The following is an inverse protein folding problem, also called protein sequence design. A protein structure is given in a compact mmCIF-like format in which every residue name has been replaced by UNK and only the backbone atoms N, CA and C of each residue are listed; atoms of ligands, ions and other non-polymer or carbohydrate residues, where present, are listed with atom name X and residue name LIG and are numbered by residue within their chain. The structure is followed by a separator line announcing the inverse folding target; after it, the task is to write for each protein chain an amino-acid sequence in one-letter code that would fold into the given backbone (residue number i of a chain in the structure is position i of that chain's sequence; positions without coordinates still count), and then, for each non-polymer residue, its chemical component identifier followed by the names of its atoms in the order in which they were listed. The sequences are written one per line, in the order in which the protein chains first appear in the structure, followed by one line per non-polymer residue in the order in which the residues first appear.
data_IF_678512608578
#
_entry.id   IF_678512608578
#
_cell.length_a   1.000
_cell.length_b   1.000
_cell.length_c   1.000
_cell.angle_alpha   90.00
_cell.angle_beta   90.00
_cell.angle_gamma   90.00
#
_symmetry.space_group_name_H-M   'P 1'
#
loop_
_entity.id
_entity.type
_entity.pdbx_description
1 polymer ?
#
# COMPACT_ATOMS: atom_id res chain seq x y z
N UNK A 1 15.08 2.42 -13.00
CA UNK A 1 13.54 2.38 -12.20
C UNK A 1 13.16 3.41 -12.01
N UNK A 2 12.24 4.64 -12.23
CA UNK A 2 11.57 5.69 -11.88
C UNK A 2 9.79 5.27 -10.82
N UNK A 3 10.17 5.45 -9.88
CA UNK A 3 8.81 5.60 -9.07
C UNK A 3 8.53 6.97 -8.52
N UNK A 4 7.03 6.81 -8.70
CA UNK A 4 5.88 8.05 -8.07
C UNK A 4 4.96 7.23 -7.46
N UNK A 5 4.76 7.88 -6.03
CA UNK A 5 3.86 7.66 -5.00
C UNK A 5 2.93 8.71 -5.29
N UNK A 6 1.74 8.32 -5.43
CA UNK A 6 0.29 9.26 -6.40
C UNK A 6 -0.75 9.48 -5.62
N UNK A 7 -0.80 8.34 -4.40
CA UNK A 7 -1.43 8.54 -3.04
C UNK A 7 -1.22 8.12 -1.51
N UNK A 8 -1.26 8.35 -0.88
CA UNK A 8 -1.11 8.08 0.73
C UNK A 8 -1.80 8.33 1.79
N UNK A 9 -1.47 7.97 2.89
CA UNK A 9 -2.25 8.85 4.20
C UNK A 9 -1.32 10.06 4.43
N UNK A 10 0.05 9.81 4.43
CA UNK A 10 0.64 11.14 4.28
C UNK A 10 0.62 12.60 3.56
N UNK A 11 -0.39 12.12 2.43
CA UNK A 11 -0.61 12.71 1.23
C UNK A 11 -2.44 13.14 1.59
N UNK A 12 -3.16 12.92 2.90
CA UNK A 12 -4.23 12.84 3.05
C UNK A 12 -4.77 12.07 2.69
N UNK A 13 -4.97 10.86 1.81
CA UNK A 13 -6.12 10.05 1.59
C UNK A 13 -5.75 8.73 2.12
N UNK A 14 -6.79 7.96 2.77
CA UNK A 14 -5.88 6.29 2.50
C UNK A 14 -5.88 5.97 0.51
N UNK A 15 -4.57 5.31 0.93
CA UNK A 15 -3.48 4.64 -0.36
C UNK A 15 -2.39 3.88 -0.47
N UNK A 16 -2.16 3.14 -1.09
CA UNK A 16 -0.70 2.93 -1.66
C UNK A 16 -0.42 2.92 -2.82
N UNK A 17 -1.08 4.21 -4.00
CA UNK A 17 -1.22 4.17 -5.34
C UNK A 17 0.16 4.63 -5.54
N UNK A 18 0.92 3.32 -6.25
CA UNK A 18 2.00 3.47 -6.72
C UNK A 18 2.53 3.44 -7.97
N UNK A 19 3.47 4.21 -8.44
CA UNK A 19 3.63 3.92 -10.47
C UNK A 19 5.24 4.01 -10.22
N UNK A 20 5.47 2.76 -11.17
CA UNK A 20 6.86 1.84 -11.35
C UNK A 20 7.16 2.48 -12.76
N UNK A 21 8.23 2.92 -13.21
CA UNK A 21 8.33 3.08 -14.40
C UNK A 21 9.96 2.51 -14.82
N UNK A 22 9.40 1.42 -15.86
CA UNK A 22 10.74 0.52 -16.08
C UNK A 22 11.03 0.52 -17.47
N UNK A 23 12.47 -0.04 -18.44
CA UNK A 23 12.61 0.26 -20.17
C UNK A 23 11.43 -0.22 -20.06
N UNK A 24 10.72 -0.98 -20.00
CA UNK A 24 9.59 -2.19 -20.60
C UNK A 24 8.16 -1.89 -20.32
N UNK A 25 7.99 -0.98 -19.26
CA UNK A 25 6.39 -0.80 -19.22
C UNK A 25 6.75 -0.31 -17.92
N UNK A 26 5.66 0.68 -18.28
CA UNK A 26 4.74 1.68 -16.34
C UNK A 26 3.56 0.89 -15.92
N UNK A 27 3.80 0.35 -14.50
CA UNK A 27 3.23 -0.30 -13.83
C UNK A 27 2.80 0.28 -12.69
N UNK A 28 1.21 0.27 -12.48
CA UNK A 28 0.93 1.06 -11.37
C UNK A 28 0.04 0.16 -10.37
N UNK A 29 0.62 -0.12 -8.99
CA UNK A 29 0.13 -1.07 -7.89
C UNK A 29 -0.60 -0.71 -7.28
N UNK A 30 -1.83 -0.70 -6.83
CA UNK A 30 -2.91 -0.53 -6.15
C UNK A 30 -3.37 0.81 -6.54
N UNK A 31 -3.73 0.92 -7.61
CA UNK A 31 -4.33 2.44 -7.80
C UNK A 31 -6.26 2.77 -7.41
N UNK A 32 -5.78 3.16 -6.16
CA UNK A 32 -6.91 3.23 -5.67
C UNK A 32 -6.76 4.26 -4.27
N UNK A 33 -7.92 4.74 -3.99
CA UNK A 33 -7.92 5.86 -2.89
C UNK A 33 -9.33 6.01 -2.18
N UNK A 34 -9.31 5.88 -0.56
CA UNK A 34 -10.50 5.71 0.05
C UNK A 34 -10.52 6.64 1.41
N UNK A 35 -11.53 6.89 1.79
CA UNK A 35 -11.89 7.85 3.33
C UNK A 35 -12.41 6.93 4.36
N UNK A 36 -11.92 6.76 5.20
CA UNK A 36 -12.62 6.28 6.35
C UNK A 36 -13.58 6.97 6.80
N UNK A 37 -15.24 5.89 6.77
CA UNK A 37 -16.31 6.30 7.11
C UNK A 37 -16.57 7.19 8.00
N UNK A 38 -15.68 6.81 9.23
CA UNK A 38 -15.79 7.45 10.30
C UNK A 38 -14.66 6.95 11.27
N UNK A 39 -13.94 8.29 11.84
CA UNK A 39 -12.95 8.19 12.62
C UNK A 39 -12.98 9.33 13.77
N UNK A 40 -12.70 9.02 14.91
CA UNK A 40 -13.55 9.23 16.59
C UNK A 40 -14.99 9.71 16.12
N UNK A 41 -15.69 8.60 15.92
CA UNK A 41 -17.01 8.89 15.45
C UNK A 41 -17.54 9.84 14.83
N UNK A 42 -16.47 10.87 13.98
CA UNK A 42 -16.82 11.51 13.19
C UNK A 42 -17.02 11.05 11.76
N UNK A 43 -17.81 12.28 10.86
CA UNK A 43 -18.07 11.55 9.47
C UNK A 43 -16.16 12.27 9.10
N UNK A 44 -15.88 11.99 7.57
CA UNK A 44 -14.87 12.94 7.05
C UNK A 44 -15.18 14.25 6.85
N UNK A 45 -13.70 15.13 6.77
CA UNK A 45 -14.45 16.19 6.41
C UNK A 45 -14.54 17.08 5.10
N UNK A 46 -15.36 18.12 4.91
CA UNK A 46 -15.59 18.49 3.77
C UNK A 46 -14.00 18.68 2.83
N UNK A 47 -12.63 18.86 3.40
CA UNK A 47 -11.29 19.44 3.10
C UNK A 47 -10.77 17.55 2.42
N UNK A 48 -11.59 16.43 3.34
CA UNK A 48 -10.92 15.27 2.98
C UNK A 48 -11.82 14.45 2.14
N UNK A 49 -13.11 14.95 1.31
CA UNK A 49 -13.62 14.67 0.08
C UNK A 49 -12.62 15.57 -0.73
N UNK A 50 -12.60 16.59 -0.63
CA UNK A 50 -11.17 17.26 -1.92
C UNK A 50 -9.99 16.88 -2.09
N UNK A 51 -9.31 16.44 -1.07
CA UNK A 51 -8.24 15.55 -1.67
C UNK A 51 -8.27 14.21 -1.58
N UNK A 52 -9.84 13.44 -1.18
CA UNK A 52 -9.87 12.28 -2.08
C UNK A 52 -10.35 12.56 -3.71
N UNK A 53 -10.56 13.77 -4.06
CA UNK A 53 -11.23 13.67 -5.13
C UNK A 53 -9.85 13.98 -6.56
N UNK A 54 -9.10 14.93 -5.70
CA UNK A 54 -7.53 15.19 -6.06
C UNK A 54 -6.68 13.87 -6.39
N UNK A 55 -6.99 12.94 -5.51
CA UNK A 55 -5.89 11.91 -5.63
C UNK A 55 -6.37 10.88 -6.36
N UNK A 56 -8.06 11.29 -6.65
CA UNK A 56 -8.32 9.74 -7.66
C UNK A 56 -8.15 10.47 -9.04
N UNK A 57 -7.70 11.80 -9.44
CA UNK A 57 -7.73 12.19 -10.61
C UNK A 57 -6.22 12.10 -10.54
N UNK A 58 -5.40 12.11 -9.91
CA UNK A 58 -3.74 12.18 -10.15
C UNK A 58 -3.49 10.75 -10.25
N UNK A 59 -4.35 9.84 -9.67
CA UNK A 59 -4.14 8.67 -10.23
C UNK A 59 -4.90 7.85 -11.52
N UNK A 60 -5.89 8.32 -12.36
CA UNK A 60 -6.87 8.22 -13.48
C UNK A 60 -5.87 8.75 -13.80
N UNK A 61 -5.13 9.97 -14.35
CA UNK A 61 -4.36 10.80 -15.19
C UNK A 61 -2.75 9.43 -15.54
N UNK A 62 -2.14 8.96 -14.00
CA UNK A 62 -1.64 8.33 -14.46
C UNK A 62 -1.49 6.61 -14.80
N UNK A 63 -2.63 6.05 -14.83
CA UNK A 63 -3.27 4.95 -15.20
C UNK A 63 -3.50 5.21 -16.82
N UNK A 64 -3.95 6.37 -17.46
CA UNK A 64 -3.92 6.62 -18.99
C UNK A 64 -2.70 6.14 -19.74
N UNK A 65 -1.58 6.33 -19.39
CA UNK A 65 -0.28 5.88 -19.72
C UNK A 65 0.23 4.90 -19.17
N UNK A 66 -0.40 3.99 -18.27
CA UNK A 66 0.20 2.30 -17.79
C UNK A 66 -0.10 1.14 -18.72
N UNK A 67 0.87 0.22 -18.68
CA UNK A 67 0.85 -0.93 -19.19
C UNK A 67 0.21 -1.72 -18.90
N UNK A 68 0.41 -2.05 -17.26
CA UNK A 68 0.06 -2.88 -16.27
C UNK A 68 -0.32 -2.15 -15.02
N UNK A 69 -1.61 -3.36 -14.64
CA UNK A 69 -2.16 -2.99 -13.54
C UNK A 69 -2.16 -4.40 -12.31
N UNK A 70 -1.49 -4.00 -11.47
CA UNK A 70 -1.71 -4.45 -10.03
C UNK A 70 -2.27 -4.33 -8.75
N UNK A 71 -3.17 -5.10 -8.53
CA UNK A 71 -4.35 -4.87 -7.06
C UNK A 71 -4.22 -6.08 -6.53
N UNK A 72 -3.17 -5.59 -4.92
CA UNK A 72 -2.90 -6.46 -4.19
C UNK A 72 -3.85 -7.32 -3.26
N UNK A 73 -4.84 -6.66 -3.38
CA UNK A 73 -6.21 -7.32 -2.43
C UNK A 73 -7.49 -6.18 -2.79
N UNK A 74 -8.74 -6.37 -2.49
CA UNK A 74 -9.47 -5.95 -2.79
C UNK A 74 -10.50 -5.17 -1.47
N UNK A 75 -9.70 -4.50 -0.66
CA UNK A 75 -10.05 -3.07 -0.20
C UNK A 75 -10.02 -1.87 -1.17
N UNK A 76 -10.95 -1.16 -0.61
CA UNK A 76 -11.57 0.18 -1.44
C UNK A 76 -11.05 1.00 -1.96
N UNK A 77 -9.33 1.09 -0.57
CA UNK A 77 -8.06 2.41 -0.97
C UNK A 77 -7.27 1.79 -2.00
N UNK A 78 -7.34 0.70 -2.35
CA UNK A 78 -6.85 -0.31 -3.38
C UNK A 78 -6.72 -0.13 -5.00
N UNK A 79 -7.93 0.37 -4.91
CA UNK A 79 -8.16 0.34 -6.61
C UNK A 79 -10.07 0.82 -6.96
N UNK A 80 -9.44 1.36 -8.23
CA UNK A 80 -10.78 2.32 -8.36
C UNK A 80 -11.64 1.51 -8.62
N UNK A 81 -12.58 1.79 -8.00
CA UNK A 81 -14.03 0.99 -7.26
C UNK A 81 -15.19 1.39 -8.07
N UNK A 82 -15.24 2.40 -8.36
CA UNK A 82 -16.82 2.87 -8.94
C UNK A 82 -16.73 2.21 -10.61
N UNK A 83 -18.16 2.23 -10.62
CA UNK A 83 -18.32 2.21 -12.11
C UNK A 83 -17.99 2.93 -13.42
N UNK A 84 -17.73 4.21 -13.17
CA UNK A 84 -17.48 5.39 -14.13
C UNK A 84 -16.24 5.33 -14.11
N UNK A 85 -14.91 4.63 -13.00
CA UNK A 85 -13.44 4.22 -13.62
C UNK A 85 -13.04 3.22 -13.80
N UNK A 86 -13.94 2.27 -14.62
CA UNK A 86 -13.92 1.57 -14.84
C UNK A 86 -12.97 1.23 -16.55
N UNK A 87 -13.25 2.50 -17.46
CA UNK A 87 -12.49 2.53 -18.69
C UNK A 87 -10.94 3.11 -18.18
N UNK A 88 -10.61 3.41 -17.18
CA UNK A 88 -9.21 3.58 -16.87
C UNK A 88 -8.01 2.39 -17.00
N UNK A 89 -8.64 1.04 -17.11
CA UNK A 89 -8.38 -0.14 -17.06
C UNK A 89 -8.24 -0.70 -18.54
N UNK A 90 -9.29 0.13 -19.14
CA UNK A 90 -9.35 -0.53 -20.41
C UNK A 90 -7.77 -0.71 -21.70
N UNK A 91 -7.67 -1.90 -21.92
CA UNK A 91 -6.67 -2.36 -22.70
C UNK A 91 -5.56 -2.58 -21.86
N UNK A 92 -5.41 -2.41 -20.57
CA UNK A 92 -4.67 -3.07 -19.70
C UNK A 92 -4.02 -4.64 -19.38
N UNK A 93 -2.89 -4.68 -19.08
CA UNK A 93 -2.88 -6.14 -18.37
C UNK A 93 -2.62 -5.64 -16.87
N UNK A 94 -3.88 -6.69 -15.90
CA UNK A 94 -4.48 -6.69 -14.73
C UNK A 94 -4.28 -8.27 -14.38
N UNK A 95 -2.77 -7.33 -12.74
CA UNK A 95 -2.10 -8.59 -12.46
C UNK A 95 -3.04 -8.57 -11.28
N UNK A 96 -3.82 -9.33 -10.43
CA UNK A 96 -4.33 -9.35 -9.36
C UNK A 96 -4.19 -10.46 -8.50
N UNK A 97 -4.35 -10.37 -7.41
CA UNK A 97 -4.55 -11.42 -6.24
C UNK A 97 -5.32 -12.11 -7.04
N UNK A 98 -5.29 -13.33 -6.30
CA UNK A 98 -6.64 -14.17 -6.31
C UNK A 98 -7.91 -14.36 -5.78
N UNK A 99 -9.08 -14.13 -6.57
CA UNK A 99 -10.16 -13.49 -5.59
C UNK A 99 -10.78 -14.73 -5.01
N UNK A 100 -10.70 -16.05 -4.98
CA UNK A 100 -11.29 -17.40 -4.80
C UNK A 100 -10.80 -18.21 -3.46
N UNK A 101 -9.15 -17.79 -3.59
CA UNK A 101 -8.16 -18.50 -2.71
C UNK A 101 -8.03 -17.51 -1.85
N UNK A 102 -7.59 -17.84 -0.27
CA UNK A 102 -6.91 -16.95 0.62
C UNK A 102 -7.85 -15.65 0.44
N UNK A 103 -9.22 -15.67 0.92
CA UNK A 103 -9.43 -14.25 0.90
C UNK A 103 -10.79 -14.47 1.78
N UNK A 104 -11.22 -13.36 2.53
CA UNK A 104 -12.68 -12.80 3.37
C UNK A 104 -13.94 -13.03 2.68
N UNK A 105 -15.32 -12.86 3.15
CA UNK A 105 -16.13 -12.81 2.03
C UNK A 105 -16.20 -11.36 1.60
N UNK A 106 -15.65 -10.06 2.77
CA UNK A 106 -15.88 -9.03 2.11
C UNK A 106 -14.86 -8.61 0.41
N UNK A 107 -14.07 -9.20 0.76
CA UNK A 107 -12.93 -8.82 -0.01
C UNK A 107 -13.75 -9.51 -1.42
N UNK A 108 -13.74 -10.75 -1.82
CA UNK A 108 -14.66 -11.51 -2.15
C UNK A 108 -15.23 -11.02 -3.04
N UNK A 109 -16.06 -10.24 -2.47
CA UNK A 109 -17.95 -9.84 -2.83
C UNK A 109 -17.21 -8.34 -3.40
N UNK A 110 -16.17 -7.37 -3.15
CA UNK A 110 -15.82 -6.52 -3.75
C UNK A 110 -15.23 -7.00 -4.99
N UNK A 111 -14.61 -7.78 -4.95
CA UNK A 111 -13.85 -8.45 -6.40
C UNK A 111 -15.08 -8.93 -7.25
N UNK A 112 -15.97 -9.67 -6.70
CA UNK A 112 -16.92 -9.72 -7.72
C UNK A 112 -17.59 -8.33 -8.53
N UNK A 113 -17.91 -7.64 -7.32
CA UNK A 113 -17.80 -6.04 -7.92
C UNK A 113 -17.16 -5.41 -9.07
N UNK A 114 -16.26 -5.52 -9.09
CA UNK A 114 -14.84 -5.08 -9.81
C UNK A 114 -15.09 -5.82 -10.99
N UNK A 115 -14.75 -7.18 -11.05
CA UNK A 115 -15.01 -8.09 -12.22
C UNK A 115 -16.14 -8.37 -13.09
N UNK A 116 -17.35 -8.44 -12.38
CA UNK A 116 -18.67 -8.75 -12.63
C UNK A 116 -19.34 -7.40 -13.26
N UNK A 117 -19.24 -6.34 -12.19
CA UNK A 117 -20.55 -5.48 -12.25
C UNK A 117 -20.22 -4.17 -13.28
N UNK A 118 -18.94 -4.18 -12.80
CA UNK A 118 -18.04 -3.00 -13.22
C UNK A 118 -17.50 -3.55 -14.95
N UNK A 119 -17.61 -5.04 -15.59
CA UNK A 119 -17.13 -5.22 -16.37
C UNK A 119 -15.61 -5.16 -16.89
N UNK A 120 -15.03 -5.18 -15.71
CA UNK A 120 -13.42 -4.86 -15.86
C UNK A 120 -13.08 -6.18 -16.87
N UNK A 121 -13.66 -7.29 -17.15
CA UNK A 121 -12.79 -8.94 -17.53
C UNK A 121 -13.14 -8.49 -19.08
N UNK A 122 -14.21 -7.26 -19.70
CA UNK A 122 -14.12 -7.32 -21.07
C UNK A 122 -13.54 -5.90 -21.56
N UNK A 123 -12.74 -5.64 -20.36
CA UNK A 123 -11.94 -3.80 -20.98
C UNK A 123 -10.25 -4.02 -21.16
N UNK A 124 -10.14 -4.91 -20.04
CA UNK A 124 -8.74 -5.42 -19.81
C UNK A 124 -8.25 -6.11 -21.19
N UNK A 125 -7.03 -5.75 -21.27
CA UNK A 125 -6.23 -6.86 -22.39
C UNK A 125 -6.48 -8.31 -21.73
N UNK A 126 -5.49 -8.37 -20.87
CA UNK A 126 -5.31 -9.58 -20.14
C UNK A 126 -5.67 -9.62 -18.42
N UNK A 127 -6.30 -10.29 -17.80
CA UNK A 127 -6.59 -10.87 -16.59
C UNK A 127 -5.55 -12.34 -15.90
N UNK A 128 -4.60 -11.91 -14.96
CA UNK A 128 -3.94 -12.91 -14.15
C UNK A 128 -4.15 -13.10 -12.71
N UNK A 129 -4.35 -14.14 -12.27
CA UNK A 129 -4.44 -14.21 -10.59
C UNK A 129 -2.73 -14.31 -10.66
N UNK A 130 -2.06 -13.63 -9.85
CA UNK A 130 -0.39 -13.99 -9.40
C UNK A 130 0.16 -14.08 -8.18
N UNK A 131 -1.01 -14.72 -7.39
CA UNK A 131 -0.44 -15.37 -5.87
C UNK A 131 0.61 -15.95 -6.46
N UNK A 132 1.60 -15.85 -5.68
CA UNK A 132 3.11 -16.97 -5.44
C UNK A 132 3.77 -16.84 -7.07
N UNK A 133 3.04 -16.42 -8.19
CA UNK A 133 4.11 -15.78 -9.20
C UNK A 133 5.42 -15.61 -9.55
N UNK A 134 6.08 -15.57 -10.63
CA UNK A 134 7.07 -14.70 -11.42
C UNK A 134 6.46 -14.45 -12.71
N UNK A 135 6.18 -13.09 -13.43
CA UNK A 135 6.25 -12.13 -14.64
C UNK A 135 7.16 -12.20 -15.14
N UNK A 136 7.65 -12.40 -15.85
CA UNK A 136 9.36 -12.01 -16.66
C UNK A 136 9.05 -11.68 -18.01
N UNK A 137 9.60 -10.53 -17.85
CA UNK A 137 9.83 -9.64 -19.43
C UNK A 137 11.03 -9.66 -19.89
N UNK A 138 11.68 -9.29 -20.48
CA UNK A 138 13.61 -8.98 -21.09
C UNK A 138 14.21 -8.66 -19.93
N UNK A 139 14.08 -7.90 -19.71
CA UNK A 139 14.91 -7.05 -18.24
C UNK A 139 14.25 -6.76 -16.88
N UNK A 140 13.05 -7.14 -17.52
CA UNK A 140 12.08 -6.28 -15.78
C UNK A 140 11.11 -7.72 -15.65
N UNK A 141 11.64 -7.99 -14.30
CA UNK A 141 10.66 -9.36 -13.31
C UNK A 141 9.52 -8.76 -12.51
N UNK A 142 8.57 -8.62 -12.27
CA UNK A 142 7.58 -9.34 -11.86
C UNK A 142 7.38 -10.57 -10.46
N UNK A 143 7.79 -9.89 -8.79
CA UNK A 143 7.22 -10.94 -8.50
C UNK A 143 6.06 -10.68 -7.31
N UNK A 144 5.24 -11.97 -7.03
CA UNK A 144 4.29 -11.84 -6.44
C UNK A 144 4.62 -12.99 -5.49
N UNK A 145 3.85 -12.52 -3.54
CA UNK A 145 4.02 -13.12 -3.11
C UNK A 145 2.81 -14.16 -3.03
N UNK A 146 3.45 -15.55 -2.23
CA UNK A 146 1.77 -16.22 -2.00
C UNK A 146 1.40 -15.32 -0.99
N UNK A 147 -0.02 -15.11 -0.36
CA UNK A 147 -0.91 -14.46 0.03
C UNK A 147 -0.26 -14.60 1.62
N UNK A 148 0.10 -13.05 2.07
CA UNK A 148 0.21 -12.80 3.26
C UNK A 148 -0.70 -12.30 4.31
N UNK A 149 -0.86 -12.69 5.28
CA UNK A 149 -2.09 -11.77 6.49
C UNK A 149 -1.73 -10.65 6.32
N UNK A 150 -3.01 -9.60 6.05
CA UNK A 150 -3.16 -8.22 6.31
C UNK A 150 -2.92 -7.86 8.10
N UNK A 151 -1.61 -8.21 8.24
CA UNK A 151 -1.04 -7.41 9.30
C UNK A 151 -0.95 -8.88 10.21
N UNK A 152 -1.88 -9.32 11.37
CA UNK A 152 -1.30 -10.61 11.97
C UNK A 152 -2.16 -11.45 11.81
N UNK A 153 -1.14 -13.31 11.61
CA UNK A 153 -1.88 -14.54 11.40
C UNK A 153 -3.02 -14.32 11.94
N UNK A 154 -4.36 -14.99 11.10
CA UNK A 154 -5.45 -15.08 12.05
C UNK A 154 -6.24 -13.78 11.59
N UNK A 155 -5.99 -12.87 11.27
CA UNK A 155 -6.72 -11.74 11.13
C UNK A 155 -8.06 -11.44 10.05
N UNK A 156 -8.86 -11.68 10.40
CA UNK A 156 -10.37 -11.16 9.74
C UNK A 156 -10.16 -10.28 8.65
N UNK A 157 -9.01 -9.24 8.44
CA UNK A 157 -8.89 -8.73 7.29
C UNK A 157 -8.40 -9.44 6.24
N UNK A 158 -8.33 -10.61 6.51
CA UNK A 158 -7.76 -11.48 5.53
C UNK A 158 -6.40 -11.50 4.81
N UNK A 159 -6.22 -11.56 3.20
CA UNK A 159 -4.93 -11.70 2.75
C UNK A 159 -4.73 -10.55 1.90
N UNK A 160 -3.48 -10.22 1.17
CA UNK A 160 -2.82 -9.74 0.69
C UNK A 160 -1.51 -9.93 -0.06
N UNK A 161 -1.48 -9.48 -1.18
CA UNK A 161 -0.03 -10.19 -2.03
C UNK A 161 1.09 -9.10 -2.05
N UNK A 162 2.56 -9.32 -1.73
CA UNK A 162 3.28 -7.97 -1.90
C UNK A 162 3.71 -8.37 -3.37
N UNK A 163 4.31 -7.43 -3.57
CA UNK A 163 4.86 -7.29 -5.27
C UNK A 163 6.12 -6.53 -5.30
N UNK A 164 7.14 -7.26 -5.89
CA UNK A 164 8.95 -6.99 -5.93
C UNK A 164 8.95 -6.77 -7.48
N UNK A 165 9.19 -5.41 -8.09
CA UNK A 165 9.88 -4.81 -9.51
C UNK A 165 11.09 -5.06 -9.30
N UNK A 166 11.58 -6.15 -9.89
CA UNK A 166 13.27 -6.18 -10.40
C UNK A 166 13.76 -5.37 -11.59
N UNK A 167 14.41 -4.83 -11.81
CA UNK A 167 15.33 -4.12 -13.31
C UNK A 167 16.72 -4.25 -13.31
N UNK A 168 17.31 -4.87 -13.32
CA UNK A 168 19.41 -4.55 -13.85
C UNK A 168 19.36 -4.99 -12.35
N UNK A 169 19.00 -6.19 -11.51
CA UNK A 169 19.30 -6.13 -10.36
C UNK A 169 18.74 -4.81 -9.19
N UNK A 170 18.74 -4.46 -9.14
CA UNK A 170 17.76 -3.34 -8.31
C UNK A 170 15.92 -3.93 -7.81
N UNK A 171 15.88 -3.73 -7.06
CA UNK A 171 14.49 -4.09 -6.53
C UNK A 171 13.58 -3.44 -6.00
N UNK A 172 13.09 -2.91 -6.26
CA UNK A 172 11.25 -2.50 -5.65
C UNK A 172 10.42 -2.99 -5.16
N UNK A 173 10.32 -3.22 -3.68
CA UNK A 173 9.01 -4.04 -3.14
C UNK A 173 8.07 -3.19 -2.56
N UNK A 174 6.66 -3.23 -3.23
CA UNK A 174 5.98 -3.27 -2.31
C UNK A 174 4.74 -3.95 -1.40
N UNK A 175 5.16 -3.45 -0.01
CA UNK A 175 4.07 -4.79 0.68
C UNK A 175 2.72 -4.74 0.52
N UNK A 176 2.30 -3.66 0.13
CA UNK A 176 0.55 -3.87 0.35
C UNK A 176 0.67 -3.74 1.90
N UNK A 177 -0.76 -4.36 2.60
CA UNK A 177 -1.51 -4.20 3.76
C UNK A 177 -0.51 -5.21 5.48
N UNK A 178 0.87 -5.28 5.07
CA UNK A 178 1.35 -5.90 5.92
C UNK A 178 1.42 -5.34 7.23
N UNK A 179 1.32 -4.30 7.40
CA UNK A 179 1.41 -3.66 8.82
C UNK A 179 2.84 -3.89 10.10
N UNK A 180 3.58 -3.32 8.72
CA UNK A 180 4.64 -3.45 9.51
C UNK A 180 6.20 -4.31 9.09
N UNK A 181 6.20 -5.56 8.61
CA UNK A 181 4.97 -6.41 8.82
C UNK A 181 5.14 -7.32 10.31
N UNK A 182 3.49 -7.49 10.85
CA UNK A 182 3.60 -7.43 12.04
C UNK A 182 3.86 -9.21 11.98
N UNK A 183 3.56 -10.51 10.58
CA UNK A 183 3.92 -11.09 10.90
C UNK A 183 5.29 -12.08 10.55
N UNK A 184 6.01 -12.35 10.89
CA UNK A 184 7.39 -12.98 10.86
C UNK A 184 7.94 -13.98 9.76
N UNK A 185 6.33 -14.89 9.23
CA UNK A 185 6.99 -15.19 7.99
C UNK A 185 6.90 -14.27 7.16
N UNK A 186 5.75 -13.14 7.06
CA UNK A 186 6.28 -12.37 5.91
C UNK A 186 7.22 -11.11 6.00
N UNK A 187 7.76 -11.23 7.20
CA UNK A 187 9.14 -10.93 7.35
C UNK A 187 10.20 -11.46 6.75
N UNK A 188 10.56 -12.67 6.96
CA UNK A 188 11.56 -13.92 6.30
C UNK A 188 11.28 -13.85 5.03
N UNK A 189 10.01 -13.66 4.51
CA UNK A 189 9.84 -13.59 2.74
C UNK A 189 10.32 -12.30 2.12
N UNK A 190 10.29 -10.94 2.73
CA UNK A 190 11.03 -9.78 2.71
C UNK A 190 12.83 -9.87 2.53
N UNK A 191 13.13 -10.49 3.90
CA UNK A 191 14.24 -10.45 4.02
C UNK A 191 14.65 -12.02 2.78
N UNK A 192 14.50 -12.68 2.13
CA UNK A 192 14.40 -13.85 0.82
C UNK A 192 14.79 -13.16 -0.33
N UNK A 193 13.59 -11.68 -0.05
CA UNK A 193 14.05 -11.00 -1.43
C UNK A 193 14.76 -9.94 -1.59
N UNK A 194 15.36 -9.76 -0.88
CA UNK A 194 16.41 -8.75 0.06
C UNK A 194 16.10 -7.40 -1.13
N UNK A 195 15.53 -6.49 -1.03
CA UNK A 195 14.89 -5.30 -2.08
C UNK A 195 15.93 -4.28 -1.30
N UNK A 196 16.27 -3.28 -2.56
CA UNK A 196 17.01 -1.87 -2.31
C UNK A 196 15.90 -0.92 -1.77
N UNK A 197 14.45 -0.94 -2.09
CA UNK A 197 13.73 -0.22 -1.69
C UNK A 197 12.54 -0.90 -1.18
N UNK A 198 12.16 -0.76 -0.07
CA UNK A 198 10.91 -0.78 0.48
C UNK A 198 9.77 0.03 0.18
N UNK A 199 8.16 0.21 0.13
CA UNK A 199 7.06 0.96 0.16
C UNK A 199 6.16 0.19 0.77
N UNK A 200 6.17 0.67 2.38
CA UNK A 200 5.91 -0.17 3.72
C UNK A 200 4.58 0.63 3.88
N UNK A 201 3.77 -0.52 4.12
CA UNK A 201 2.35 -0.29 5.19
C UNK A 201 2.97 -0.22 6.89
N UNK A 202 3.25 0.35 7.24
CA UNK A 202 3.56 0.67 8.66
C UNK A 202 2.50 -0.27 9.69
N UNK A 203 2.62 -0.55 10.87
CA UNK A 203 1.52 -1.26 12.09
C UNK A 203 0.73 0.52 12.22
N UNK A 204 -0.75 -0.08 12.42
CA UNK A 204 -1.62 0.77 12.67
C UNK A 204 -1.26 0.99 14.53
N UNK A 205 -0.60 2.07 14.80
CA UNK A 205 -0.54 2.12 16.37
C UNK A 205 -1.38 2.90 16.91
N UNK A 206 -2.56 3.83 15.89
CA UNK A 206 -3.23 4.07 16.52
C UNK A 206 -4.34 3.37 16.72
N UNK A 207 -4.41 1.86 16.79
CA UNK A 207 -5.64 1.06 17.43
C UNK A 207 -4.86 0.11 18.39
N UNK A 208 -3.45 0.76 19.10
CA UNK A 208 -2.97 -0.18 20.09
C UNK A 208 -3.68 -0.31 21.03
N UNK A 209 -3.99 -1.71 21.70
CA UNK A 209 -4.62 -1.92 22.81
C UNK A 209 -6.15 -1.91 22.90
N UNK A 210 -6.70 -1.10 21.56
CA UNK A 210 -8.10 -1.13 21.48
C UNK A 210 -8.66 -2.70 19.94
N UNK A 211 -8.02 -2.24 18.83
CA UNK A 211 -8.41 -2.91 17.74
C UNK A 211 -7.44 -4.09 17.12
N UNK A 212 -6.11 -3.63 17.98
CA UNK A 212 -4.74 -4.56 17.77
C UNK A 212 -4.00 -4.45 19.07
N UNK A 213 -4.08 -6.03 19.27
CA UNK A 213 -3.06 -6.28 20.49
C UNK A 213 -1.75 -5.58 20.52
N UNK A 214 -1.53 -4.70 21.54
CA UNK A 214 -0.26 -4.06 21.49
C UNK A 214 0.74 -4.95 21.71
N UNK A 215 1.09 -6.35 21.35
CA UNK A 215 2.19 -7.39 21.31
C UNK A 215 2.23 -7.33 19.97
N UNK A 216 1.25 -7.21 18.79
CA UNK A 216 1.53 -7.42 17.43
C UNK A 216 1.70 -6.23 17.12
N UNK A 217 1.53 -4.81 17.44
CA UNK A 217 2.11 -3.30 17.28
C UNK A 217 3.97 -3.41 17.77
N UNK A 218 4.05 -3.80 18.94
CA UNK A 218 5.13 -3.91 18.86
C UNK A 218 6.32 -4.86 17.88
N UNK A 219 5.41 -5.90 17.70
CA UNK A 219 5.97 -6.92 16.94
C UNK A 219 6.32 -6.42 15.24
N UNK A 220 5.31 -5.35 14.81
CA UNK A 220 5.09 -4.90 13.97
C UNK A 220 6.67 -3.62 13.76
N UNK A 221 6.59 -3.28 14.88
CA UNK A 221 7.74 -2.00 14.89
C UNK A 221 8.63 -2.58 14.93
N UNK A 222 9.42 -3.61 15.97
CA UNK A 222 10.57 -4.46 15.95
C UNK A 222 10.74 -4.79 14.90
N UNK A 223 10.19 -5.40 13.63
CA UNK A 223 10.43 -6.06 12.54
C UNK A 223 10.63 -5.33 11.48
N UNK A 224 9.92 -3.96 11.91
CA UNK A 224 11.14 -2.60 10.90
C UNK A 224 11.99 -2.27 11.02
N UNK A 225 12.58 -2.36 12.33
CA UNK A 225 13.92 -2.49 12.80
C UNK A 225 14.87 -3.46 12.07
N UNK A 226 14.68 -4.76 12.18
CA UNK A 226 15.14 -5.74 11.36
C UNK A 226 15.33 -5.85 10.10
N UNK A 227 14.68 -5.19 9.13
CA UNK A 227 14.90 -4.65 8.02
C UNK A 227 16.33 -4.25 8.04
N UNK A 228 16.30 -3.27 8.45
CA UNK A 228 17.86 -2.24 8.60
C UNK A 228 18.77 -3.46 8.08
N UNK A 229 18.65 -4.49 8.69
CA UNK A 229 19.72 -5.45 8.71
C UNK A 229 19.87 -6.23 7.42
N UNK A 230 18.60 -5.78 6.04
CA UNK A 230 18.90 -5.77 5.06
C UNK A 230 20.11 -5.33 4.41
N UNK A 231 21.41 -5.89 3.74
CA UNK A 231 22.27 -5.58 3.17
C UNK A 231 22.11 -4.53 2.10
N UNK A 232 21.62 -5.17 1.25
CA UNK A 232 20.88 -4.45 -0.22
C UNK A 232 20.16 -3.10 -0.31
N UNK A 233 19.55 -2.96 1.01
CA UNK A 233 18.49 -2.08 1.73
C UNK A 233 18.97 -0.34 1.26
N UNK A 234 18.35 0.06 0.87
CA UNK A 234 18.83 1.72 0.99
C UNK A 234 18.23 2.87 1.19
N UNK A 235 16.75 2.27 0.95
CA UNK A 235 15.47 3.23 1.41
C UNK A 235 13.91 2.07 1.74
N UNK A 236 13.41 2.87 2.68
CA UNK A 236 12.07 2.58 3.03
C UNK A 236 11.46 3.53 3.39
N UNK A 237 10.39 3.52 2.76
CA UNK A 237 9.12 4.41 2.61
C UNK A 237 8.21 3.79 3.45
N UNK A 238 8.06 4.02 4.84
CA UNK A 238 6.70 4.17 5.69
C UNK A 238 5.52 5.18 5.53
N UNK A 239 4.74 4.15 5.40
CA UNK A 239 3.62 5.37 5.39
C UNK A 239 2.18 4.37 5.36
N UNK A 240 0.65 4.87 4.96
CA UNK A 240 0.07 4.32 5.24
C UNK A 240 -0.61 3.96 6.78
N UNK A 241 -1.28 2.63 7.32
CA UNK A 241 -1.66 2.73 8.46
C UNK A 241 -0.68 3.63 9.92
N UNK A 242 0.58 3.81 9.34
CA UNK A 242 0.98 4.54 10.72
C UNK A 242 0.92 5.77 10.70
N UNK A 243 0.42 6.08 9.42
CA UNK A 243 0.26 7.75 9.25
C UNK A 243 -0.92 8.16 9.60
N UNK A 244 -2.00 7.39 10.19
CA UNK A 244 -3.26 7.80 10.69
C UNK A 244 -3.10 8.20 12.26
N UNK A 245 -1.40 7.89 12.84
CA UNK A 245 -1.40 8.62 14.21
C UNK A 245 -0.46 9.58 13.70
N UNK A 246 -1.16 11.04 14.50
CA UNK A 246 -0.26 12.31 14.73
C UNK A 246 0.84 11.91 15.49
N UNK A 247 1.38 10.81 15.94
CA UNK A 247 2.64 10.34 17.02
C UNK A 247 3.56 9.72 16.22
N UNK A 248 3.20 9.42 15.08
CA UNK A 248 4.26 8.48 14.27
C UNK A 248 5.74 8.72 14.43
N UNK A 249 6.22 9.15 14.39
CA UNK A 249 7.97 9.68 14.75
C UNK A 249 8.33 9.51 15.76
N UNK A 250 7.46 9.38 16.74
CA UNK A 250 7.77 9.32 18.22
C UNK A 250 7.80 7.35 17.99
N UNK A 251 6.93 7.06 17.65
CA UNK A 251 6.62 5.90 17.31
C UNK A 251 8.06 4.75 16.91
N UNK A 252 8.52 5.65 15.35
CA UNK A 252 9.44 4.90 14.77
C UNK A 252 10.87 5.60 15.19
N UNK A 253 10.65 6.41 16.21
CA UNK A 253 12.05 7.43 16.72
C UNK A 253 13.09 6.06 16.73
N UNK A 254 13.30 5.05 17.26
CA UNK A 254 14.35 4.13 17.18
C UNK A 254 14.93 3.93 15.71
N UNK A 255 13.97 3.72 14.67
CA UNK A 255 14.09 3.54 13.35
C UNK A 255 14.69 4.37 12.46
N UNK A 256 14.43 5.37 12.83
CA UNK A 256 14.59 7.00 12.71
C UNK A 256 16.32 6.78 12.90
N UNK A 257 16.75 6.76 13.59
CA UNK A 257 17.81 7.23 14.61
C UNK A 257 18.81 5.71 14.31
N UNK A 258 18.22 4.52 14.22
CA UNK A 258 19.14 3.84 13.84
C UNK A 258 19.39 3.51 11.99
N UNK A 259 18.21 3.92 11.27
CA UNK A 259 18.58 3.93 10.19
C UNK A 259 19.92 4.69 9.41
N UNK A 260 20.30 5.30 10.21
CA UNK A 260 21.88 6.53 10.00
C UNK A 260 22.72 5.99 9.82
N UNK A 261 22.79 4.81 11.20
CA UNK A 261 24.28 3.62 11.30
C UNK A 261 24.08 2.92 10.08
N UNK A 262 23.23 2.69 9.90
CA UNK A 262 23.02 1.31 8.67
C UNK A 262 22.97 1.98 7.12
N UNK A 263 22.90 3.42 7.30
CA UNK A 263 22.68 4.01 5.93
C UNK A 263 21.68 4.00 5.10
N UNK A 264 20.53 3.71 5.72
CA UNK A 264 19.42 3.70 5.42
C UNK A 264 18.69 4.85 5.09
N UNK A 265 18.04 5.56 3.99
CA UNK A 265 17.16 6.58 3.86
C UNK A 265 15.32 6.19 4.48
N UNK A 266 15.18 6.89 5.41
CA UNK A 266 13.70 6.51 6.06
C UNK A 266 12.80 7.94 6.01
N UNK A 267 11.86 7.57 4.79
CA UNK A 267 10.73 8.64 4.38
C UNK A 267 9.47 8.12 4.56
N UNK A 268 8.43 8.73 4.85
CA UNK A 268 6.93 8.71 4.21
C UNK A 268 6.95 9.62 3.17
N UNK A 269 5.74 8.95 2.42
CA UNK A 269 5.41 9.19 0.93
C UNK A 269 5.31 10.81 0.24
N UNK A 270 4.97 11.40 1.25
CA UNK A 270 5.19 12.69 1.20
C UNK A 270 6.18 13.46 1.11
N UNK A 271 6.98 12.93 1.98
CA UNK A 271 8.52 13.37 1.98
C UNK A 271 9.65 12.60 0.71
N UNK A 272 8.96 11.77 0.49
CA UNK A 272 9.65 11.20 -0.92
C UNK A 272 9.46 11.91 -1.88
N UNK A 273 8.45 12.61 -2.10
CA UNK A 273 8.01 13.01 -3.18
C UNK A 273 8.20 14.75 -3.23
N UNK A 274 8.91 14.90 -2.27
CA UNK A 274 9.09 16.74 -1.45
C UNK A 274 8.02 17.38 -1.38
N UNK A 275 6.82 16.91 -0.89
CA UNK A 275 5.50 17.39 -0.61
C UNK A 275 5.20 17.23 0.81
N UNK A 276 4.67 18.53 1.40
CA UNK A 276 3.98 18.80 2.66
C UNK A 276 3.37 17.37 3.44
N UNK A 277 3.36 17.23 4.61
CA UNK A 277 2.65 15.80 5.15
C UNK A 277 1.18 16.52 5.63
N UNK A 278 -0.09 15.68 4.85
CA UNK A 278 -1.45 16.24 5.03
C UNK A 278 -2.07 15.26 6.05
N UNK A 279 -1.97 14.87 7.01
CA UNK A 279 -2.83 13.56 8.03
C UNK A 279 -4.29 14.15 8.35
N UNK A 280 -4.74 14.33 7.02
CA UNK A 280 -6.31 14.54 7.34
C UNK A 280 -6.94 13.90 7.78
N UNK A 281 -6.83 12.48 7.68
CA UNK A 281 -7.77 11.53 9.16
C UNK A 281 -7.64 12.11 10.30
N UNK A 282 -6.27 11.71 10.32
CA UNK A 282 -5.65 11.52 11.92
C UNK A 282 -6.10 12.94 12.36
N UNK A 283 -6.17 14.08 11.62
CA UNK A 283 -6.55 15.12 12.11
C UNK A 283 -7.77 15.68 12.24
N UNK A 284 -8.74 14.90 11.89
CA UNK A 284 -10.18 15.04 11.87
C UNK A 284 -11.31 15.50 12.83
N UNK A 285 -10.72 15.23 14.48
CA UNK A 285 -11.17 16.05 15.40
C UNK A 285 -10.53 17.54 15.49
N UNK A 286 -9.42 17.74 14.85
CA UNK A 286 -9.16 19.35 14.76
C UNK A 286 -9.98 20.09 13.92
N UNK A 287 -10.08 19.28 12.49
CA UNK A 287 -10.56 19.88 11.63
C UNK A 287 -12.26 20.47 11.48
N UNK A 288 -12.60 19.70 12.73
CA UNK A 288 -14.39 19.54 12.76
C UNK A 288 -14.30 20.19 14.17
N UNK A 289 -13.20 21.41 15.24
CA UNK A 289 -13.48 22.28 16.11
C UNK A 289 -13.83 21.45 17.03
N UNK A 290 -13.11 19.84 17.45
CA UNK A 290 -13.20 19.23 18.55
C UNK A 290 -12.22 19.15 19.30
N UNK A 291 -11.88 19.15 20.73
CA UNK A 291 -11.04 18.91 21.39
C UNK A 291 -10.12 17.71 21.37
N UNK A 292 -9.02 17.33 21.48
CA UNK A 292 -8.31 16.10 21.59
C UNK A 292 -8.28 15.84 22.47
N UNK A 293 -9.40 15.06 23.03
CA UNK A 293 -9.25 14.62 24.29
C UNK A 293 -8.05 13.39 24.62
#
# INVERSE_FOLDING_TARGET
MKVKLLAFDSMGVRSMATSIETSEAKIIIDPGAALAPRRYGLPPHPLEYERLNEALEVIREELIDSDIVIITHYHYDHYLHNKDDAEFYNGKKLYVKDPYTMINTSQRIRASRLFKKNRIEELVKKIMFVDGKIVKYDKVKLYFSQPVPHGEEGTPLGYVIMVMVEENGYRILHTSDVQGPISDKTLDLIFEWKPNMIILCGPPTYFEGYKVPMESIKRGLNNMLKLLELKELETIIVDHHLLRDLNYRERISELLRLSKAYKVRVYNAAEYMGQEINQLEARRRELWGKEIG
#
